data_IF_339194973743
#
_entry.id   IF_339194973743
#
_cell.length_a   1.000
_cell.length_b   1.000
_cell.length_c   1.000
_cell.angle_alpha   90.00
_cell.angle_beta   90.00
_cell.angle_gamma   90.00
#
_symmetry.space_group_name_H-M   'P 1'
#
loop_
_entity.id
_entity.type
_entity.pdbx_description
1 polymer ?
#
# COMPACT_ATOMS: atom_id res chain seq x y z
N UNK A 1 -29.55 -27.88 -96.66
CA UNK A 1 -29.86 -28.34 -94.75
C UNK A 1 -29.02 -27.08 -94.68
N UNK A 2 -29.89 -25.77 -93.90
CA UNK A 2 -29.59 -24.60 -93.43
C UNK A 2 -28.81 -24.68 -91.87
N UNK A 3 -27.82 -24.23 -92.14
CA UNK A 3 -27.46 -23.72 -89.85
C UNK A 3 -27.25 -22.57 -90.15
N UNK A 4 -28.04 -22.01 -89.77
CA UNK A 4 -27.68 -20.07 -89.81
C UNK A 4 -27.40 -19.82 -88.62
N UNK A 5 -26.23 -19.70 -88.19
CA UNK A 5 -25.56 -19.41 -86.58
C UNK A 5 -25.25 -18.00 -86.49
N UNK A 6 -26.37 -17.16 -86.05
CA UNK A 6 -26.75 -15.92 -85.62
C UNK A 6 -25.59 -15.76 -84.02
N UNK A 7 -24.55 -14.99 -84.65
CA UNK A 7 -23.62 -14.41 -83.85
C UNK A 7 -24.72 -13.19 -83.29
N UNK A 8 -24.08 -12.91 -81.66
CA UNK A 8 -25.02 -11.97 -81.20
C UNK A 8 -24.16 -10.97 -80.53
N UNK A 9 -23.76 -9.81 -80.60
CA UNK A 9 -22.30 -9.47 -79.77
C UNK A 9 -22.90 -8.94 -78.70
N UNK A 10 -22.43 -9.23 -77.59
CA UNK A 10 -22.52 -8.98 -76.36
C UNK A 10 -21.99 -7.68 -75.91
N UNK A 11 -23.30 -7.22 -75.02
CA UNK A 11 -23.10 -5.71 -74.57
C UNK A 11 -21.27 -5.55 -73.52
N UNK A 12 -20.72 -3.87 -73.85
CA UNK A 12 -19.62 -3.38 -73.47
C UNK A 12 -19.74 -3.35 -72.25
N UNK A 13 -18.94 -3.94 -71.28
CA UNK A 13 -18.57 -3.32 -69.95
C UNK A 13 -18.39 -1.94 -69.82
N UNK A 14 -18.98 -0.70 -69.36
CA UNK A 14 -18.98 0.43 -68.89
C UNK A 14 -17.94 0.40 -67.78
N UNK A 15 -17.04 0.80 -67.92
CA UNK A 15 -15.66 1.00 -66.66
C UNK A 15 -16.17 2.23 -66.01
N UNK A 16 -16.58 2.09 -64.46
CA UNK A 16 -16.84 3.25 -64.05
C UNK A 16 -15.63 3.86 -63.69
N UNK A 17 -15.11 4.79 -64.44
CA UNK A 17 -14.36 5.68 -63.81
C UNK A 17 -14.90 6.35 -62.17
N UNK A 18 -13.80 5.86 -61.49
CA UNK A 18 -13.83 6.24 -60.36
C UNK A 18 -13.82 7.47 -59.98
N UNK A 19 -14.58 8.53 -59.37
CA UNK A 19 -13.92 9.65 -59.19
C UNK A 19 -12.90 9.96 -58.13
N UNK A 20 -12.00 10.27 -58.06
CA UNK A 20 -10.94 10.13 -57.44
C UNK A 20 -10.66 11.50 -56.50
N UNK A 21 -11.56 11.43 -55.33
CA UNK A 21 -12.10 12.73 -54.47
C UNK A 21 -10.73 13.15 -54.21
N UNK A 22 -11.11 14.51 -54.54
CA UNK A 22 -9.83 15.67 -54.24
C UNK A 22 -9.91 15.25 -52.72
N UNK A 23 -8.49 15.27 -52.56
CA UNK A 23 -8.34 15.29 -50.89
C UNK A 23 -7.75 16.18 -51.21
N UNK A 24 -8.53 17.11 -50.49
CA UNK A 24 -8.34 18.45 -49.70
C UNK A 24 -6.95 18.29 -48.85
N UNK A 25 -5.93 18.75 -49.17
CA UNK A 25 -5.17 19.63 -48.15
C UNK A 25 -5.40 20.29 -46.70
N UNK A 26 -4.83 19.92 -45.21
CA UNK A 26 -4.82 20.99 -44.60
C UNK A 26 -4.59 22.49 -44.86
N UNK A 27 -4.96 23.24 -44.87
CA UNK A 27 -4.86 24.70 -44.73
C UNK A 27 -3.92 25.24 -43.70
N UNK A 28 -2.75 26.13 -43.84
CA UNK A 28 -2.19 26.26 -42.78
C UNK A 28 -2.61 27.69 -41.62
N UNK A 29 -4.14 27.78 -41.99
CA UNK A 29 -4.71 28.23 -40.50
C UNK A 29 -5.35 27.01 -40.00
N UNK A 30 -6.14 26.02 -40.17
CA UNK A 30 -6.83 24.78 -39.46
C UNK A 30 -5.41 24.04 -38.76
N UNK A 31 -4.02 23.87 -39.51
CA UNK A 31 -3.27 23.94 -38.42
C UNK A 31 -3.13 24.84 -37.38
N UNK A 32 -2.73 26.01 -37.58
CA UNK A 32 -3.19 26.84 -36.13
C UNK A 32 -3.81 26.43 -35.56
N UNK A 33 -5.25 26.94 -36.18
CA UNK A 33 -6.10 26.74 -34.77
C UNK A 33 -6.41 25.46 -34.53
N UNK A 34 -6.11 24.31 -34.81
CA UNK A 34 -5.50 23.21 -33.90
C UNK A 34 -4.56 22.59 -33.02
N UNK A 35 -3.63 23.15 -33.28
CA UNK A 35 -2.45 23.48 -32.31
C UNK A 35 -2.92 24.37 -31.18
N UNK A 36 -3.48 25.61 -31.67
CA UNK A 36 -3.87 26.58 -30.43
C UNK A 36 -4.69 25.67 -29.79
N UNK A 37 -5.96 25.04 -30.27
CA UNK A 37 -7.07 24.38 -29.00
C UNK A 37 -6.16 23.40 -28.69
N UNK A 38 -5.28 22.70 -29.09
CA UNK A 38 -4.33 20.97 -27.80
C UNK A 38 -3.92 22.00 -26.83
N UNK A 39 -3.26 23.57 -27.76
CA UNK A 39 -2.33 24.08 -26.73
C UNK A 39 -3.26 24.54 -25.15
N UNK A 40 -4.93 25.07 -25.73
CA UNK A 40 -5.49 25.53 -24.27
C UNK A 40 -6.20 24.33 -23.49
N UNK A 41 -6.00 23.29 -24.51
CA UNK A 41 -6.65 21.71 -23.46
C UNK A 41 -5.18 21.61 -23.12
N UNK A 42 -4.39 21.97 -23.39
CA UNK A 42 -3.28 20.99 -22.47
C UNK A 42 -2.75 21.46 -21.39
N UNK A 43 -3.04 23.37 -21.43
CA UNK A 43 -2.88 23.93 -19.96
C UNK A 43 -4.11 23.66 -19.37
N UNK A 44 -5.18 23.44 -19.73
CA UNK A 44 -5.92 23.32 -18.62
C UNK A 44 -5.96 22.12 -17.79
N UNK A 45 -5.47 20.90 -18.31
CA UNK A 45 -5.25 19.81 -18.13
C UNK A 45 -4.17 19.23 -17.10
N UNK A 46 -3.12 19.97 -16.99
CA UNK A 46 -1.66 20.06 -16.72
C UNK A 46 -2.20 19.83 -15.09
N UNK A 47 -2.72 21.16 -14.60
CA UNK A 47 -3.37 21.00 -13.31
C UNK A 47 -3.98 19.70 -12.58
N UNK A 48 -5.07 19.68 -13.44
CA UNK A 48 -5.36 18.83 -12.74
C UNK A 48 -5.14 17.27 -12.66
N UNK A 49 -3.94 17.07 -13.03
CA UNK A 49 -3.11 16.29 -13.08
C UNK A 49 -2.64 16.20 -11.94
N UNK A 50 -2.12 17.15 -11.90
CA UNK A 50 -1.00 17.45 -10.40
C UNK A 50 -2.09 17.15 -9.20
N UNK A 51 -2.88 17.81 -9.01
CA UNK A 51 -3.88 17.31 -7.57
C UNK A 51 -3.96 15.51 -7.55
N UNK A 52 -4.30 14.94 -8.75
CA UNK A 52 -4.46 13.45 -8.36
C UNK A 52 -3.48 12.58 -7.90
N UNK A 53 -2.21 13.29 -8.52
CA UNK A 53 -1.04 12.65 -8.33
C UNK A 53 -0.58 12.75 -6.48
N UNK A 54 -0.57 14.53 -5.77
CA UNK A 54 -0.79 14.41 -4.77
C UNK A 54 -1.09 13.94 -3.78
N UNK A 55 -3.00 13.82 -4.31
CA UNK A 55 -3.56 12.70 -3.23
C UNK A 55 -3.25 11.52 -3.11
N UNK A 56 -2.98 10.95 -4.44
CA UNK A 56 -2.10 9.60 -4.07
C UNK A 56 -0.89 9.04 -3.33
N UNK A 57 -0.29 10.15 -3.49
CA UNK A 57 1.13 10.05 -2.78
C UNK A 57 0.52 10.10 -1.40
N UNK A 58 -0.39 11.41 -1.07
CA UNK A 58 -0.84 11.24 0.43
C UNK A 58 -1.22 10.33 1.17
N UNK A 59 -1.89 9.44 0.08
CA UNK A 59 -2.86 8.21 0.36
C UNK A 59 -1.49 7.17 1.33
N UNK A 60 -0.60 7.13 -0.06
CA UNK A 60 0.28 6.00 0.73
C UNK A 60 0.79 5.70 1.88
N UNK A 61 1.50 6.64 2.64
CA UNK A 61 1.20 6.28 4.37
C UNK A 61 0.17 5.72 5.21
N UNK A 62 -1.39 5.78 4.88
CA UNK A 62 -1.78 5.96 5.30
C UNK A 62 -2.34 4.35 5.22
N UNK A 63 -2.59 4.13 3.53
CA UNK A 63 -2.26 2.56 3.12
C UNK A 63 -1.51 1.55 4.03
N UNK A 64 0.10 2.31 3.96
CA UNK A 64 0.78 1.59 4.63
C UNK A 64 -0.16 1.48 5.86
N UNK A 65 -0.05 2.04 6.46
CA UNK A 65 -0.46 2.66 8.30
C UNK A 65 -1.39 1.26 8.73
N UNK A 66 -2.77 1.45 7.88
CA UNK A 66 -4.01 -0.08 7.73
C UNK A 66 -3.53 -0.98 7.27
N UNK A 67 -2.52 -1.35 6.41
CA UNK A 67 -2.22 -2.41 6.31
C UNK A 67 -1.45 -2.70 7.22
N UNK A 68 -0.18 -2.45 8.54
CA UNK A 68 0.25 -2.57 9.29
C UNK A 68 -0.05 -2.97 10.41
N UNK A 69 -1.74 -1.81 10.54
CA UNK A 69 -2.25 -2.06 11.82
C UNK A 69 -3.42 -3.12 11.71
N UNK A 70 -3.57 -4.20 10.68
CA UNK A 70 -4.92 -5.01 10.35
C UNK A 70 -3.49 -5.99 10.40
N UNK A 71 -2.21 -5.95 9.90
CA UNK A 71 -1.69 -7.29 10.59
C UNK A 71 -1.00 -7.48 11.76
N UNK A 72 -0.56 -6.07 12.42
CA UNK A 72 -0.57 -6.38 14.13
C UNK A 72 -1.39 -6.92 14.79
N UNK A 73 -3.08 -6.29 14.35
CA UNK A 73 -4.03 -6.94 15.06
C UNK A 73 -4.40 -8.56 14.86
N UNK A 74 -4.18 -8.32 13.43
CA UNK A 74 -3.99 -10.31 13.06
C UNK A 74 -3.72 -11.44 13.73
N UNK A 75 -1.92 -10.36 14.03
CA UNK A 75 -1.19 -11.43 14.82
C UNK A 75 -1.35 -11.61 16.25
N UNK A 76 -2.17 -10.48 16.73
CA UNK A 76 -2.20 -10.42 18.33
C UNK A 76 -3.34 -11.41 18.99
N UNK A 77 -4.43 -11.18 17.61
CA UNK A 77 -5.36 -12.24 17.89
C UNK A 77 -4.93 -13.98 18.32
N UNK A 78 -4.10 -14.01 17.17
CA UNK A 78 -3.79 -15.08 16.38
C UNK A 78 -3.20 -15.95 17.34
N UNK A 79 -1.87 -15.39 17.89
CA UNK A 79 -0.90 -15.63 18.63
C UNK A 79 -1.31 -15.27 20.31
N UNK A 80 -2.71 -14.78 20.58
CA UNK A 80 -2.86 -14.84 21.66
C UNK A 80 -1.39 -13.27 22.58
N UNK A 81 -1.08 -12.53 22.02
CA UNK A 81 0.04 -11.52 22.27
C UNK A 81 0.20 -10.71 21.99
N UNK A 82 0.56 -9.40 22.56
CA UNK A 82 0.01 -7.95 21.89
C UNK A 82 1.23 -7.75 21.12
N UNK A 83 0.69 -6.51 20.12
CA UNK A 83 1.41 -6.14 19.15
C UNK A 83 1.60 -4.83 19.02
N UNK A 84 2.69 -3.91 18.29
CA UNK A 84 2.94 -2.43 18.30
C UNK A 84 2.77 -2.07 16.93
N UNK A 85 2.94 -0.70 17.30
CA UNK A 85 3.00 0.21 15.51
C UNK A 85 3.48 1.04 16.64
N UNK A 86 4.95 1.19 15.95
CA UNK A 86 5.73 2.72 16.53
C UNK A 86 5.71 3.32 15.34
N UNK A 87 5.29 4.50 15.66
CA UNK A 87 4.85 5.92 14.65
C UNK A 87 5.42 6.71 15.06
N UNK A 88 6.72 7.15 13.94
CA UNK A 88 7.97 8.27 14.27
C UNK A 88 8.06 8.79 13.13
N UNK A 89 8.69 10.04 13.00
CA UNK A 89 8.97 11.08 11.90
C UNK A 89 9.18 10.46 11.15
N UNK A 90 9.79 9.41 10.67
CA UNK A 90 10.37 8.90 8.92
C UNK A 90 9.30 7.79 8.59
N UNK A 91 8.48 7.50 9.44
CA UNK A 91 7.48 6.63 9.36
C UNK A 91 6.88 5.34 10.21
N UNK A 92 6.53 3.96 10.15
CA UNK A 92 6.03 3.44 10.87
C UNK A 92 6.84 2.28 11.08
N UNK A 93 7.00 1.70 12.24
CA UNK A 93 7.06 -0.46 12.53
C UNK A 93 6.53 -0.85 13.14
N UNK A 94 5.76 -1.86 12.32
CA UNK A 94 4.98 -2.73 13.34
C UNK A 94 5.93 -4.36 13.84
N UNK A 95 5.93 -4.33 15.06
CA UNK A 95 6.50 -5.07 15.94
C UNK A 95 5.93 -6.07 16.94
N UNK A 96 6.39 -7.38 17.57
CA UNK A 96 5.67 -7.57 18.32
C UNK A 96 6.00 -6.90 19.54
N UNK A 97 5.04 -6.51 20.80
CA UNK A 97 5.09 -5.54 22.01
C UNK A 97 5.75 -6.41 22.93
N UNK A 98 7.26 -6.52 23.52
CA UNK A 98 7.79 -7.19 24.07
C UNK A 98 7.94 -6.44 25.26
N UNK A 99 7.97 -5.17 25.81
CA UNK A 99 8.05 -4.39 26.98
C UNK A 99 7.36 -3.18 27.40
N UNK A 100 6.17 -2.93 28.15
CA UNK A 100 5.69 -2.14 27.85
C UNK A 100 6.18 -0.40 29.08
N UNK A 101 7.42 -0.95 29.38
CA UNK A 101 8.28 -0.27 29.60
C UNK A 101 9.77 -0.09 29.17
N UNK A 102 9.74 0.12 27.97
CA UNK A 102 11.06 0.32 26.61
C UNK A 102 11.30 1.72 26.98
N UNK A 103 12.17 2.25 27.29
CA UNK A 103 12.86 3.50 27.21
C UNK A 103 12.86 3.71 25.75
N UNK A 104 12.98 5.47 25.56
CA UNK A 104 13.04 5.88 24.12
C UNK A 104 14.41 5.68 23.70
N UNK A 105 15.66 5.41 24.29
CA UNK A 105 16.57 4.58 23.31
C UNK A 105 16.59 3.33 23.20
N UNK A 106 16.04 2.30 24.14
CA UNK A 106 15.89 1.15 23.30
C UNK A 106 14.42 1.00 22.37
N UNK A 107 13.47 2.01 21.96
CA UNK A 107 12.94 2.17 21.17
C UNK A 107 13.19 2.79 20.00
N UNK A 108 14.19 3.69 19.81
CA UNK A 108 14.74 3.77 18.42
C UNK A 108 15.95 2.88 18.45
N UNK A 109 17.13 1.86 19.15
CA UNK A 109 17.64 1.08 18.78
C UNK A 109 17.07 -0.44 18.26
N UNK A 110 15.35 -0.75 18.72
CA UNK A 110 14.21 -1.26 17.88
C UNK A 110 13.83 -0.87 16.89
N UNK A 111 14.22 0.34 16.58
CA UNK A 111 13.69 0.33 15.01
C UNK A 111 14.58 0.42 14.07
N UNK A 112 15.88 0.63 15.06
CA UNK A 112 17.01 0.52 14.01
C UNK A 112 17.53 -0.40 13.57
N UNK A 113 17.61 -1.82 14.42
CA UNK A 113 17.73 -2.98 14.83
C UNK A 113 16.73 -3.75 13.70
N UNK A 114 15.34 -3.41 12.97
CA UNK A 114 13.78 -3.54 12.68
C UNK A 114 14.60 -3.13 10.90
N UNK A 115 15.61 -1.89 10.76
CA UNK A 115 15.83 -1.33 9.35
C UNK A 115 17.09 -2.69 8.98
N UNK A 116 17.38 -3.10 9.68
CA UNK A 116 18.92 -3.71 9.48
C UNK A 116 18.82 -5.15 10.53
N UNK A 117 18.05 -5.91 9.95
CA UNK A 117 17.91 -7.29 10.52
C UNK A 117 19.11 -7.66 10.90
N UNK A 118 19.61 -8.25 11.86
CA UNK A 118 20.65 -9.12 11.38
C UNK A 118 20.62 -10.47 11.07
N UNK A 119 21.76 -10.74 9.97
CA UNK A 119 21.37 -12.04 8.69
C UNK A 119 21.31 -13.00 10.22
N UNK A 120 20.28 -13.88 9.35
CA UNK A 120 20.12 -15.11 9.99
C UNK A 120 21.54 -16.04 10.75
N UNK A 121 21.99 -15.96 11.56
CA UNK A 121 22.72 -16.78 12.20
C UNK A 121 22.12 -18.07 11.59
N UNK A 122 22.89 -19.18 11.07
CA UNK A 122 22.21 -20.71 11.16
C UNK A 122 21.47 -21.26 12.44
N UNK A 123 20.74 -21.43 12.71
CA UNK A 123 20.29 -22.38 13.53
C UNK A 123 21.37 -23.40 13.98
N UNK A 124 22.36 -23.37 14.81
CA UNK A 124 23.00 -24.51 15.30
C UNK A 124 21.27 -26.09 16.11
N UNK A 125 21.35 -26.49 14.97
CA UNK A 125 20.71 -27.81 14.98
C UNK A 125 21.61 -28.28 16.24
N UNK A 126 21.04 -28.25 17.37
CA UNK A 126 21.25 -29.20 18.61
C UNK A 126 20.81 -30.59 18.15
N UNK A 127 21.08 -31.50 17.66
CA UNK A 127 21.41 -32.51 17.58
C UNK A 127 22.30 -32.98 18.51
N UNK A 128 21.36 -33.70 19.61
CA UNK A 128 23.14 -34.10 20.88
C UNK A 128 22.07 -34.63 21.73
N UNK A 129 21.15 -35.64 21.74
CA UNK A 129 21.67 -37.18 22.91
C UNK A 129 20.85 -37.75 22.57
N UNK A 130 21.48 -39.01 21.77
CA UNK A 130 20.86 -40.17 22.02
C UNK A 130 21.74 -40.61 23.70
N UNK A 131 20.94 -41.23 24.13
CA UNK A 131 21.61 -42.57 25.10
C UNK A 131 20.42 -42.92 25.95
N UNK A 132 19.64 -44.43 26.13
CA UNK A 132 19.42 -44.77 27.07
C UNK A 132 17.75 -45.31 26.96
N UNK A 133 17.85 -47.00 26.84
CA UNK A 133 16.78 -47.73 26.68
C UNK A 133 15.57 -47.76 27.52
N UNK A 134 14.95 -48.01 27.51
CA UNK A 134 13.28 -48.37 27.96
C UNK A 134 12.32 -48.52 27.36
N UNK A 135 11.94 -50.00 26.54
CA UNK A 135 10.71 -50.27 26.08
C UNK A 135 9.31 -50.24 27.08
N UNK A 136 8.51 -49.25 26.48
CA UNK A 136 7.38 -49.44 26.84
C UNK A 136 6.14 -48.81 25.38
N UNK A 137 5.69 -49.69 25.45
CA UNK A 137 4.13 -49.90 24.81
C UNK A 137 3.67 -48.74 24.88
N UNK A 138 3.78 -47.39 24.35
CA UNK A 138 3.17 -46.40 24.73
C UNK A 138 1.59 -46.30 23.68
N UNK A 139 0.67 -46.44 24.02
CA UNK A 139 -0.70 -46.18 23.24
C UNK A 139 -0.45 -44.93 22.43
N UNK A 140 -0.98 -45.02 21.20
CA UNK A 140 -0.66 -43.79 20.01
C UNK A 140 -1.32 -42.73 21.16
N UNK A 141 -1.28 -41.76 21.47
CA UNK A 141 -2.10 -40.58 22.02
C UNK A 141 -1.74 -39.99 20.87
N UNK A 142 -2.94 -39.61 19.77
CA UNK A 142 -2.62 -38.70 19.04
C UNK A 142 -2.25 -37.10 18.87
N UNK A 143 -1.00 -36.86 19.18
CA UNK A 143 -0.53 -35.53 19.34
C UNK A 143 -1.07 -34.97 18.86
N UNK A 144 -1.52 -33.94 19.44
CA UNK A 144 -2.32 -32.64 18.65
C UNK A 144 -1.36 -31.90 17.49
N UNK A 145 -1.50 -31.58 16.81
CA UNK A 145 -0.44 -31.32 15.69
C UNK A 145 0.28 -29.94 16.50
N UNK A 146 1.67 -29.96 16.20
CA UNK A 146 2.36 -29.01 17.12
C UNK A 146 2.12 -27.01 16.76
N UNK A 147 2.15 -27.01 18.00
CA UNK A 147 1.60 -25.41 17.86
C UNK A 147 2.29 -25.00 16.50
N UNK A 148 1.52 -23.99 16.08
CA UNK A 148 2.38 -22.95 14.77
C UNK A 148 3.52 -22.40 15.22
N UNK A 149 4.71 -22.62 14.59
CA UNK A 149 5.93 -21.62 14.85
C UNK A 149 5.41 -20.25 14.24
N UNK A 150 5.43 -19.73 15.29
CA UNK A 150 5.51 -18.27 15.24
C UNK A 150 6.89 -17.49 15.59
N UNK A 151 6.88 -16.48 13.94
CA UNK A 151 8.12 -15.60 13.99
C UNK A 151 8.28 -14.71 14.99
N UNK A 152 9.28 -15.24 16.14
CA UNK A 152 9.26 -14.09 17.60
C UNK A 152 10.23 -12.71 17.25
N UNK A 153 10.62 -12.41 15.53
CA UNK A 153 11.52 -11.58 15.25
C UNK A 153 10.66 -10.86 13.98
N UNK A 154 9.40 -10.76 13.74
CA UNK A 154 8.44 -10.43 12.73
C UNK A 154 8.58 -8.96 13.33
N UNK A 155 8.80 -8.27 12.14
CA UNK A 155 8.75 -7.27 12.25
C UNK A 155 8.48 -6.01 10.52
N UNK A 156 7.38 -5.54 10.41
CA UNK A 156 7.68 -4.95 9.34
C UNK A 156 7.52 -3.24 9.53
N UNK A 157 8.50 -2.61 8.27
CA UNK A 157 8.66 -0.67 8.69
C UNK A 157 8.13 -0.70 7.10
N UNK A 158 7.45 0.60 7.09
CA UNK A 158 7.42 1.44 6.11
C UNK A 158 8.26 3.31 6.75
N UNK A 159 8.79 3.59 5.18
CA UNK A 159 9.87 4.36 5.40
C UNK A 159 8.41 5.48 4.28
N UNK A 160 7.78 6.38 5.39
CA UNK A 160 7.74 7.75 4.81
C UNK A 160 8.68 8.98 3.61
N UNK A 161 8.14 9.41 3.15
CA UNK A 161 9.16 10.16 2.08
C UNK A 161 9.89 11.71 2.90
N UNK A 162 10.69 12.02 2.89
CA UNK A 162 11.07 13.35 3.39
C UNK A 162 10.50 14.16 3.40
N UNK A 163 9.69 14.86 2.68
CA UNK A 163 8.78 15.69 2.54
C UNK A 163 7.11 15.71 3.43
N UNK A 164 6.95 14.70 3.80
CA UNK A 164 5.72 14.43 4.33
C UNK A 164 5.92 14.59 5.98
N UNK A 165 5.42 15.64 6.77
CA UNK A 165 4.73 15.52 8.45
C UNK A 165 3.33 14.59 8.74
N UNK A 166 4.03 14.22 9.52
CA UNK A 166 3.33 13.17 10.54
C UNK A 166 2.49 13.45 11.59
N UNK A 167 1.59 13.80 11.90
CA UNK A 167 1.12 14.01 13.08
C UNK A 167 -0.46 13.04 13.30
N UNK A 168 -0.22 13.05 14.85
CA UNK A 168 -1.43 12.03 15.52
C UNK A 168 -2.31 12.43 16.76
N UNK A 169 -3.15 12.07 16.92
CA UNK A 169 -3.89 12.26 18.32
C UNK A 169 -4.79 10.96 18.82
N UNK A 170 -3.79 10.64 19.82
CA UNK A 170 -4.90 9.62 20.35
C UNK A 170 -6.00 10.13 21.73
N UNK A 171 -7.05 9.53 22.18
CA UNK A 171 -8.16 9.91 22.63
C UNK A 171 -8.17 10.60 23.81
N UNK A 172 -6.64 10.63 24.71
CA UNK A 172 -6.23 11.01 25.84
C UNK A 172 -5.14 11.98 25.55
N UNK A 173 -4.90 12.17 24.43
CA UNK A 173 -4.34 13.60 24.34
C UNK A 173 -5.30 14.72 24.04
N UNK A 174 -4.60 15.83 24.65
CA UNK A 174 -5.26 16.75 24.64
C UNK A 174 -5.24 17.74 23.36
N UNK A 175 -4.21 17.64 22.27
CA UNK A 175 -3.72 18.08 21.20
C UNK A 175 -3.02 17.39 20.52
N UNK A 176 -3.04 17.76 19.22
CA UNK A 176 -2.00 17.30 17.97
C UNK A 176 -0.75 16.96 18.16
N UNK A 177 0.03 15.64 18.07
CA UNK A 177 1.10 15.56 18.69
C UNK A 177 2.12 15.54 16.98
N UNK A 178 2.73 16.39 16.46
CA UNK A 178 3.60 16.15 15.30
C UNK A 178 4.78 15.30 15.93
N UNK A 179 5.17 14.53 14.96
CA UNK A 179 6.36 13.12 14.87
C UNK A 179 7.42 13.70 14.42
N UNK A 180 8.14 14.47 15.18
CA UNK A 180 9.23 15.00 15.04
C UNK A 180 10.73 14.59 15.73
N UNK A 181 11.71 14.95 15.25
CA UNK A 181 12.94 14.10 15.64
C UNK A 181 12.55 12.76 15.86
N UNK A 182 12.96 12.51 17.15
CA UNK A 182 13.26 10.76 17.70
C UNK A 182 12.29 10.61 18.52
N UNK A 183 10.84 11.72 18.24
CA UNK A 183 9.70 11.24 19.00
C UNK A 183 9.06 9.58 18.29
N UNK A 184 8.71 8.65 19.29
CA UNK A 184 7.98 7.61 18.78
C UNK A 184 6.83 7.52 20.13
N UNK A 185 5.56 7.26 18.98
CA UNK A 185 4.44 7.17 19.76
C UNK A 185 4.30 5.46 19.64
N UNK A 186 3.82 4.93 20.23
CA UNK A 186 3.49 3.64 20.41
C UNK A 186 1.57 3.27 20.00
N UNK A 187 1.16 2.78 18.64
CA UNK A 187 -0.18 2.17 18.97
C UNK A 187 -0.13 0.59 19.32
N UNK A 188 -0.73 0.11 20.27
CA UNK A 188 -0.72 -1.18 21.21
C UNK A 188 -2.00 -1.90 20.39
N UNK A 189 -1.89 -3.19 19.88
CA UNK A 189 -2.65 -3.85 19.88
C UNK A 189 -2.93 -5.11 20.60
N UNK A 190 -3.88 -5.45 21.39
CA UNK A 190 -4.46 -6.42 22.76
C UNK A 190 -4.52 -7.59 22.09
N UNK A 191 -4.12 -8.75 22.02
CA UNK A 191 -4.95 -10.17 22.11
C UNK A 191 -6.06 -10.24 22.08
N UNK A 192 -7.14 -9.28 22.06
CA UNK A 192 -8.45 -9.56 22.13
C UNK A 192 -8.48 -8.57 20.73
N UNK A 193 -7.55 -8.07 19.69
CA UNK A 193 -7.99 -7.43 19.09
C UNK A 193 -8.58 -5.81 19.29
N UNK A 194 -8.40 -5.37 20.36
CA UNK A 194 -8.64 -4.47 20.55
C UNK A 194 -7.64 -3.34 20.63
N UNK A 195 -7.73 -1.69 20.20
CA UNK A 195 -7.01 -1.31 19.93
C UNK A 195 -6.68 0.06 20.43
N UNK A 196 -6.17 1.07 20.60
CA UNK A 196 -6.36 2.38 21.47
C UNK A 196 -7.08 3.11 19.60
N UNK A 197 -8.17 4.38 19.80
CA UNK A 197 -8.62 4.97 19.24
C UNK A 197 -7.58 6.48 18.13
N UNK A 198 -7.35 6.05 17.17
CA UNK A 198 -6.00 7.21 17.07
C UNK A 198 -6.59 8.14 15.61
N UNK A 199 -6.46 8.77 15.31
CA UNK A 199 -6.13 9.80 14.43
C UNK A 199 -4.97 10.47 13.91
N UNK A 200 -4.60 10.10 12.50
CA UNK A 200 -3.75 10.36 12.28
C UNK A 200 -3.74 11.68 10.71
N UNK A 201 -2.85 12.49 10.96
CA UNK A 201 -2.90 13.67 10.21
C UNK A 201 -1.53 13.99 9.32
N UNK A 202 -1.67 14.27 8.41
CA UNK A 202 -0.53 13.47 7.22
C UNK A 202 -0.94 14.85 5.85
N UNK A 203 0.31 15.93 6.44
CA UNK A 203 0.67 17.05 5.49
C UNK A 203 1.68 16.71 4.66
N UNK A 204 1.36 17.37 3.49
CA UNK A 204 2.06 17.32 2.30
C UNK A 204 1.85 18.39 1.60
N UNK A 205 3.22 19.20 0.98
CA UNK A 205 2.78 20.39 0.39
C UNK A 205 1.46 21.26 0.00
N UNK A 206 0.61 20.61 -0.62
CA UNK A 206 -0.56 21.48 -1.24
C UNK A 206 -1.75 20.25 -0.30
N UNK A 207 -1.57 19.71 0.20
CA UNK A 207 -2.33 18.48 0.61
C UNK A 207 -2.30 17.78 2.21
N UNK A 208 -3.27 18.25 3.04
CA UNK A 208 -3.57 17.25 4.24
C UNK A 208 -4.60 16.26 4.25
N UNK A 209 -4.53 15.34 4.97
CA UNK A 209 -5.34 14.22 4.90
C UNK A 209 -5.28 13.88 6.30
N UNK A 210 -6.54 13.57 6.67
CA UNK A 210 -7.03 13.21 8.11
C UNK A 210 -7.92 11.82 7.89
N UNK A 211 -7.18 10.85 8.94
CA UNK A 211 -7.71 9.78 8.96
C UNK A 211 -8.23 9.51 10.64
N UNK A 212 -9.54 8.93 10.90
CA UNK A 212 -9.41 8.35 11.99
C UNK A 212 -9.73 6.78 12.35
N UNK A 213 -9.45 6.19 12.78
CA UNK A 213 -8.93 4.50 12.96
C UNK A 213 -10.04 4.47 14.18
N UNK A 214 -10.90 2.98 14.01
CA UNK A 214 -11.44 2.46 14.76
C UNK A 214 -10.86 1.68 15.78
N UNK A 215 -10.98 2.00 17.43
CA UNK A 215 -10.33 1.11 18.93
C UNK A 215 -10.74 -0.70 18.44
N UNK A 216 -11.77 -0.82 17.91
CA UNK A 216 -12.45 -2.17 17.79
C UNK A 216 -11.89 -2.86 16.37
N UNK A 217 -11.58 -2.27 15.54
CA UNK A 217 -11.37 -2.96 14.06
C UNK A 217 -9.88 -2.81 13.08
N UNK A 218 -9.63 -1.46 14.20
CA UNK A 218 -8.42 -0.93 13.40
C UNK A 218 -8.31 -0.56 11.84
N UNK A 219 -9.62 -0.45 11.40
CA UNK A 219 -10.28 0.57 10.35
C UNK A 219 -10.54 1.86 10.42
N UNK A 220 -10.48 2.14 9.34
CA UNK A 220 -10.77 4.08 8.54
C UNK A 220 -12.12 4.01 8.93
N UNK A 221 -12.36 4.96 10.06
CA UNK A 221 -13.80 5.13 10.52
C UNK A 221 -14.32 6.51 9.64
N UNK A 222 -13.34 7.16 9.43
CA UNK A 222 -13.62 8.63 9.20
C UNK A 222 -12.14 9.22 8.45
N UNK A 223 -12.22 9.43 6.90
CA UNK A 223 -11.54 10.27 6.07
C UNK A 223 -11.69 11.71 5.44
N UNK A 224 -10.82 12.69 5.57
CA UNK A 224 -11.11 13.78 5.10
C UNK A 224 -9.88 14.52 4.38
N UNK A 225 -9.94 14.78 3.21
CA UNK A 225 -8.91 15.37 2.43
C UNK A 225 -8.66 16.75 2.22
N UNK A 226 -8.01 17.33 2.53
CA UNK A 226 -7.97 19.29 1.98
C UNK A 226 -7.18 19.42 1.07
N UNK A 227 -7.49 19.84 -0.15
CA UNK A 227 -6.21 20.17 -1.09
C UNK A 227 -5.81 22.03 -1.48
N UNK A 228 -4.99 21.91 -0.93
CA UNK A 228 -4.36 23.64 -0.96
C UNK A 228 -4.24 24.34 -2.01
#
# INVERSE_FOLDING_TARGET
MNLDSRFSPKPGLRLKTGRLGFQSGFTLVEIIIALTIVAVLAAATIPMLKGFNDERIAREPVAALVKLAREARMRAMTEKRPYQVALHATGFTASRYSNPYLTRAELIELIETSKNPPAEQPEIEKNDLESGGGVTKTTQLTLAPPPPKYDEHWTQNYEAPPDMKLAMHFWFDTDTTYLEGDLVKLWVFQPSGVCQPLKVHVERDSSTFDVEFAALTADIVKESVDLR
#
